data_IF_556072436961
#
_entry.id   IF_556072436961
#
_cell.length_a   1.000
_cell.length_b   1.000
_cell.length_c   1.000
_cell.angle_alpha   90.00
_cell.angle_beta   90.00
_cell.angle_gamma   90.00
#
_symmetry.space_group_name_H-M   'P 1'
#
loop_
_entity.id
_entity.type
_entity.pdbx_description
1 polymer ?
#
# COMPACT_ATOMS: atom_id res chain seq x y z
N UNK A 1 -35.98 -26.90 -11.30
CA UNK A 1 -35.20 -26.69 -10.21
C UNK A 1 -33.08 -26.44 -11.09
N UNK A 2 -33.34 -26.63 -12.31
CA UNK A 2 -31.96 -26.36 -12.62
C UNK A 2 -31.37 -24.59 -13.10
N UNK A 3 -32.69 -24.58 -13.29
CA UNK A 3 -32.35 -22.41 -13.69
C UNK A 3 -32.15 -22.06 -11.93
N UNK A 4 -32.82 -22.14 -11.07
CA UNK A 4 -32.95 -21.76 -9.56
C UNK A 4 -30.76 -21.70 -9.58
N UNK A 5 -30.03 -23.07 -9.53
CA UNK A 5 -29.07 -22.81 -8.98
C UNK A 5 -27.88 -22.33 -10.28
N UNK A 6 -27.98 -21.99 -11.32
CA UNK A 6 -27.22 -20.93 -12.15
C UNK A 6 -27.48 -19.88 -12.03
N UNK A 7 -28.37 -19.13 -11.12
CA UNK A 7 -28.37 -17.87 -10.66
C UNK A 7 -27.55 -17.77 -9.40
N UNK A 8 -27.70 -19.19 -8.54
CA UNK A 8 -27.17 -18.59 -7.36
C UNK A 8 -25.27 -18.83 -7.31
N UNK A 9 -25.33 -19.41 -8.87
CA UNK A 9 -23.67 -19.38 -8.75
C UNK A 9 -23.60 -18.15 -9.28
N UNK A 10 -24.07 -17.75 -10.40
CA UNK A 10 -23.73 -16.34 -11.15
C UNK A 10 -23.63 -15.28 -10.00
N UNK A 11 -24.46 -15.38 -9.04
CA UNK A 11 -24.51 -14.59 -7.64
C UNK A 11 -23.12 -14.16 -6.53
N UNK A 12 -22.80 -15.41 -7.31
CA UNK A 12 -21.23 -15.75 -6.35
C UNK A 12 -20.14 -15.89 -6.62
N UNK A 13 -20.02 -15.97 -8.34
CA UNK A 13 -19.04 -15.16 -9.05
C UNK A 13 -19.03 -13.76 -9.07
N UNK A 14 -20.09 -12.71 -9.01
CA UNK A 14 -19.89 -11.33 -9.12
C UNK A 14 -19.45 -10.88 -7.43
N UNK A 15 -18.81 -11.33 -6.61
CA UNK A 15 -19.04 -11.07 -5.06
C UNK A 15 -17.33 -11.25 -5.16
N UNK A 16 -16.37 -11.36 -6.29
CA UNK A 16 -15.10 -11.74 -6.08
C UNK A 16 -14.22 -11.11 -6.83
N UNK A 17 -15.01 -9.83 -8.09
CA UNK A 17 -14.00 -9.20 -8.26
C UNK A 17 -13.64 -8.60 -7.72
N UNK A 18 -11.82 -8.56 -6.95
CA UNK A 18 -11.02 -7.60 -6.17
C UNK A 18 -11.13 -6.24 -7.77
N UNK A 19 -11.89 -4.85 -7.78
CA UNK A 19 -11.62 -3.99 -8.41
C UNK A 19 -10.32 -3.60 -8.34
N UNK A 20 -9.72 -3.55 -9.32
CA UNK A 20 -8.17 -2.79 -9.79
C UNK A 20 -8.54 -1.92 -10.23
N UNK A 21 -7.88 -0.48 -9.65
CA UNK A 21 -7.78 1.03 -10.23
C UNK A 21 -6.40 0.87 -10.43
N UNK A 22 -7.31 1.80 -11.85
CA UNK A 22 -5.74 2.55 -12.21
C UNK A 22 -5.58 4.28 -12.15
N UNK A 23 -4.64 4.58 -11.57
CA UNK A 23 -4.37 6.26 -11.42
C UNK A 23 -3.48 6.65 -12.14
N UNK A 24 -3.33 7.53 -13.28
CA UNK A 24 -2.47 7.97 -13.61
C UNK A 24 -1.78 9.64 -12.93
N UNK A 25 -0.76 9.75 -12.55
CA UNK A 25 -0.35 10.58 -11.57
C UNK A 25 0.96 11.19 -11.69
N UNK A 26 1.13 12.51 -11.72
CA UNK A 26 2.74 12.94 -11.49
C UNK A 26 3.19 12.84 -10.01
N UNK A 27 4.58 12.62 -9.72
CA UNK A 27 5.14 12.36 -9.08
C UNK A 27 5.60 13.53 -8.68
N UNK A 28 5.66 14.36 -7.47
CA UNK A 28 6.16 15.23 -7.11
C UNK A 28 6.81 15.52 -5.89
N UNK A 29 7.12 14.56 -4.89
CA UNK A 29 8.10 14.29 -3.97
C UNK A 29 7.60 13.20 -2.69
N UNK A 30 8.44 13.32 -2.03
CA UNK A 30 7.71 12.79 -0.40
C UNK A 30 8.50 13.36 0.91
N UNK A 31 7.42 13.26 1.49
CA UNK A 31 7.87 13.21 2.95
C UNK A 31 7.95 12.40 4.01
N UNK A 32 8.48 11.96 5.42
CA UNK A 32 8.77 11.58 5.80
C UNK A 32 8.06 12.09 6.95
N UNK A 33 7.20 11.21 7.52
CA UNK A 33 6.02 11.31 9.00
C UNK A 33 6.46 10.24 10.09
N UNK A 34 6.27 9.88 11.43
CA UNK A 34 6.39 9.57 12.56
C UNK A 34 4.65 8.59 12.14
N UNK A 35 4.77 7.35 12.63
CA UNK A 35 4.19 6.60 12.85
C UNK A 35 3.36 6.10 14.39
N UNK A 36 2.77 6.09 14.49
CA UNK A 36 2.13 5.34 15.26
C UNK A 36 2.74 3.62 16.46
N UNK A 37 3.86 3.36 15.37
CA UNK A 37 4.99 2.54 15.99
C UNK A 37 6.10 3.10 15.61
N UNK A 38 7.17 3.21 16.67
CA UNK A 38 8.37 3.89 16.72
C UNK A 38 9.35 2.70 15.97
N UNK A 39 9.18 1.53 15.52
CA UNK A 39 9.91 1.11 14.46
C UNK A 39 9.29 1.34 13.11
N UNK A 40 8.52 2.24 12.91
CA UNK A 40 8.19 2.53 11.29
C UNK A 40 8.07 4.06 11.26
N UNK A 41 8.60 4.58 9.76
CA UNK A 41 8.37 5.38 9.82
C UNK A 41 7.06 5.98 8.25
N UNK A 42 6.33 6.92 7.63
CA UNK A 42 5.69 7.00 6.54
C UNK A 42 6.23 7.80 5.54
N UNK A 43 6.67 6.94 4.44
CA UNK A 43 7.69 7.50 3.59
C UNK A 43 5.76 8.07 2.98
N UNK A 44 5.44 9.25 2.93
CA UNK A 44 3.98 9.83 2.26
C UNK A 44 4.64 10.42 0.87
N UNK A 45 4.20 9.47 -0.45
CA UNK A 45 4.38 10.38 -1.68
C UNK A 45 3.16 11.41 -1.57
N UNK A 46 3.94 12.21 -2.57
CA UNK A 46 2.89 13.60 -3.06
C UNK A 46 2.78 12.97 -4.72
N UNK A 47 1.70 12.94 -4.80
CA UNK A 47 1.33 12.79 -6.86
C UNK A 47 0.12 13.33 -7.06
N UNK A 48 0.14 14.47 -7.54
CA UNK A 48 -0.75 15.15 -8.54
C UNK A 48 -1.47 14.78 -9.72
N UNK A 49 -3.04 14.79 -10.11
CA UNK A 49 -3.86 14.71 -11.00
C UNK A 49 -3.56 15.95 -11.49
N UNK A 50 -4.19 16.73 -12.41
CA UNK A 50 -4.42 17.41 -13.22
C UNK A 50 -5.47 18.55 -12.82
N UNK A 51 -5.87 18.04 -11.66
CA UNK A 51 -6.77 18.86 -10.42
C UNK A 51 -6.79 18.94 -9.02
N UNK A 52 -6.32 17.99 -8.62
CA UNK A 52 -5.83 17.60 -7.22
C UNK A 52 -4.57 16.97 -6.72
N UNK A 53 -4.43 16.88 -5.55
CA UNK A 53 -3.21 16.07 -4.52
C UNK A 53 -3.63 15.19 -4.18
N UNK A 54 -3.02 13.81 -4.60
CA UNK A 54 -2.71 12.70 -3.70
C UNK A 54 -1.95 12.26 -2.89
N UNK A 55 -2.53 11.68 -1.64
CA UNK A 55 -1.12 11.38 -0.25
C UNK A 55 -1.37 9.81 -0.98
N UNK A 56 -0.72 8.71 -0.91
CA UNK A 56 -0.41 7.73 -1.01
C UNK A 56 0.91 7.52 -0.04
N UNK A 57 0.87 6.32 1.30
CA UNK A 57 1.75 6.69 2.17
C UNK A 57 2.02 4.86 2.42
N UNK A 58 3.71 5.14 2.19
CA UNK A 58 4.21 3.36 2.50
C UNK A 58 5.06 3.72 3.36
N UNK A 59 4.73 2.80 4.70
CA UNK A 59 4.60 2.25 5.95
C UNK A 59 6.67 1.55 5.65
N UNK A 60 7.56 2.25 6.38
CA UNK A 60 8.76 1.83 6.28
C UNK A 60 9.51 1.40 7.28
N UNK A 61 9.89 0.32 7.60
CA UNK A 61 11.03 -0.44 8.90
C UNK A 61 12.04 0.85 8.97
N UNK A 62 12.03 1.40 10.30
CA UNK A 62 12.69 2.40 10.91
C UNK A 62 13.64 1.76 11.96
N UNK A 63 14.82 1.60 11.68
CA UNK A 63 15.82 1.36 12.86
C UNK A 63 15.90 2.72 13.72
N UNK A 64 15.40 3.27 14.90
CA UNK A 64 15.33 4.22 15.93
C UNK A 64 16.44 4.44 16.45
N UNK A 65 17.54 3.04 17.39
CA UNK A 65 18.85 3.11 17.22
C UNK A 65 19.68 3.87 16.31
N UNK A 66 19.89 3.45 15.29
CA UNK A 66 20.80 3.80 14.52
C UNK A 66 20.21 5.15 13.23
N UNK A 67 18.88 5.06 13.96
CA UNK A 67 18.12 6.38 12.81
C UNK A 67 18.18 5.52 11.48
N UNK A 68 18.18 4.62 10.58
CA UNK A 68 18.38 4.04 9.52
C UNK A 68 16.70 3.58 9.06
N UNK A 69 16.62 4.37 7.77
CA UNK A 69 15.39 4.05 7.08
C UNK A 69 15.62 2.92 5.75
N UNK A 70 14.85 1.61 6.13
CA UNK A 70 14.60 0.42 5.03
C UNK A 70 13.86 1.18 4.31
N UNK A 71 14.62 1.74 3.02
CA UNK A 71 13.76 1.62 1.91
C UNK A 71 13.91 0.94 0.85
N UNK A 72 13.43 -0.09 0.26
CA UNK A 72 13.78 -0.81 -1.09
C UNK A 72 12.57 0.03 -2.18
N UNK A 73 12.39 1.25 -2.13
CA UNK A 73 11.20 0.85 -3.43
C UNK A 73 9.82 0.53 -3.27
N UNK A 74 9.30 1.37 -4.44
CA UNK A 74 7.84 0.51 -4.44
C UNK A 74 7.89 -0.93 -5.37
N UNK A 75 7.19 -1.69 -5.19
CA UNK A 75 6.93 -2.85 -6.16
C UNK A 75 8.45 -3.57 -6.47
N UNK A 76 9.17 -3.57 -5.73
CA UNK A 76 10.53 -4.23 -6.18
C UNK A 76 11.57 -3.37 -6.27
N UNK A 77 11.88 -2.52 -6.02
CA UNK A 77 13.01 -1.65 -6.11
C UNK A 77 12.65 -0.35 -7.33
N UNK A 78 11.77 0.23 -7.34
CA UNK A 78 11.09 1.13 -8.29
C UNK A 78 11.28 2.62 -7.18
N UNK A 79 12.30 3.32 -7.19
CA UNK A 79 11.90 5.12 -6.69
C UNK A 79 11.62 5.81 -7.65
N UNK A 80 10.55 6.12 -7.64
CA UNK A 80 10.15 7.43 -8.03
C UNK A 80 10.99 9.09 -8.57
N UNK A 81 10.88 9.07 -10.06
CA UNK A 81 11.63 10.10 -10.60
C UNK A 81 10.62 11.74 -10.20
N UNK A 82 11.23 12.73 -9.61
CA UNK A 82 10.10 13.62 -9.85
C UNK A 82 9.77 14.42 -11.12
N UNK A 83 8.68 14.69 -11.07
CA UNK A 83 8.48 15.38 -12.45
C UNK A 83 7.61 14.40 -13.46
N UNK A 84 8.42 13.08 -13.45
CA UNK A 84 7.14 11.74 -14.10
C UNK A 84 5.83 11.59 -13.92
N UNK A 85 5.27 11.51 -14.70
CA UNK A 85 3.74 10.95 -14.78
C UNK A 85 3.81 9.62 -14.42
N UNK A 86 3.14 8.48 -13.65
CA UNK A 86 3.18 7.30 -13.34
C UNK A 86 1.38 6.76 -13.73
N UNK A 87 1.74 5.78 -14.21
CA UNK A 87 0.20 4.83 -13.95
C UNK A 87 0.69 3.16 -12.77
N UNK A 88 0.06 3.70 -12.08
CA UNK A 88 -0.37 2.62 -10.52
C UNK A 88 -1.62 1.72 -10.71
N UNK A 89 -1.53 0.94 -11.26
CA UNK A 89 -2.52 -0.27 -10.81
C UNK A 89 -2.61 -1.02 -9.95
N UNK A 90 -3.37 -0.11 -9.03
CA UNK A 90 -3.59 -0.76 -7.64
C UNK A 90 -4.99 -1.86 -7.28
N UNK A 91 -4.68 -3.03 -6.14
CA UNK A 91 -6.04 -3.51 -5.84
C UNK A 91 -6.07 -3.65 -4.34
N UNK A 92 -7.21 -3.65 -3.99
CA UNK A 92 -7.82 -3.27 -2.38
C UNK A 92 -7.61 -4.51 -2.09
N UNK A 93 -6.76 -4.43 -0.66
CA UNK A 93 -6.08 -5.89 0.00
C UNK A 93 -6.96 -5.50 1.55
N UNK A 94 -7.38 -6.68 1.74
CA UNK A 94 -7.04 -7.03 3.10
C UNK A 94 -6.79 -6.71 3.75
N UNK A 95 -6.18 -6.49 5.44
CA UNK A 95 -5.26 -6.21 5.89
C UNK A 95 -4.64 -7.56 6.41
N UNK A 96 -5.99 -8.73 6.75
CA UNK A 96 -5.62 -10.23 6.88
C UNK A 96 -4.84 -11.39 6.20
N UNK A 97 -4.89 -10.33 4.73
CA UNK A 97 -4.65 -11.47 3.60
C UNK A 97 -3.00 -10.92 3.27
N UNK A 98 -2.43 -9.78 4.34
CA UNK A 98 -1.16 -10.12 3.97
C UNK A 98 -0.46 -10.86 5.25
N UNK A 99 0.77 -11.57 4.22
CA UNK A 99 0.95 -12.83 5.24
C UNK A 99 1.69 -12.71 6.65
N UNK A 100 0.96 -13.17 7.47
CA UNK A 100 1.31 -13.12 9.53
C UNK A 100 2.75 -12.82 9.70
N UNK A 101 3.78 -13.28 8.79
CA UNK A 101 5.17 -13.71 8.70
C UNK A 101 5.88 -12.36 8.45
N UNK A 102 5.25 -11.41 7.19
CA UNK A 102 5.47 -9.92 7.02
C UNK A 102 5.48 -9.56 8.53
N UNK A 103 6.55 -8.45 9.16
CA UNK A 103 6.32 -7.81 10.14
C UNK A 103 5.69 -6.30 9.94
N UNK A 104 4.54 -6.66 9.20
CA UNK A 104 3.57 -5.40 8.68
C UNK A 104 3.56 -4.60 9.27
N UNK A 105 3.61 -2.96 9.43
CA UNK A 105 2.71 -1.74 9.89
C UNK A 105 0.96 -1.98 10.09
N UNK A 106 0.75 -2.30 8.97
CA UNK A 106 -0.54 -2.59 8.88
C UNK A 106 -1.09 -3.81 9.80
N UNK A 107 -0.58 -4.99 9.51
CA UNK A 107 -0.89 -6.15 10.34
C UNK A 107 -0.99 -5.77 12.19
N UNK A 108 0.22 -5.14 12.48
CA UNK A 108 0.68 -4.80 13.99
C UNK A 108 -0.36 -3.14 14.49
N UNK A 109 -0.65 -2.10 13.56
CA UNK A 109 -0.90 -1.41 13.94
C UNK A 109 -2.36 -0.81 13.10
N UNK A 110 -3.26 -1.75 13.02
CA UNK A 110 -4.38 -1.41 12.54
C UNK A 110 -5.40 -2.43 12.79
N UNK A 111 -6.65 -1.34 12.72
CA UNK A 111 -8.26 -2.78 12.89
C UNK A 111 -8.94 -2.28 11.81
N UNK A 112 -9.00 -3.44 10.85
CA UNK A 112 -9.83 -3.24 9.60
C UNK A 112 -11.29 -3.03 9.91
N UNK A 113 -11.65 -2.51 9.23
CA UNK A 113 -13.14 -1.65 9.10
C UNK A 113 -14.35 -3.32 8.61
N UNK A 114 -15.33 -3.34 9.37
CA UNK A 114 -16.01 -4.65 9.77
C UNK A 114 -17.25 -5.14 8.17
N UNK A 115 -17.33 -3.76 7.45
CA UNK A 115 -17.57 -3.76 6.08
C UNK A 115 -16.51 -3.45 5.12
N UNK A 116 -16.02 -3.26 5.37
CA UNK A 116 -14.39 -3.45 4.12
C UNK A 116 -12.91 -3.58 4.54
N UNK A 117 -13.24 -4.75 4.22
CA UNK A 117 -11.48 -5.02 5.68
C UNK A 117 -10.10 -4.46 4.58
N UNK A 118 -10.13 -3.37 3.74
CA UNK A 118 -9.46 -3.11 3.08
C UNK A 118 -9.26 -1.25 4.11
N UNK A 119 -10.33 -0.54 4.07
CA UNK A 119 -10.23 -0.02 5.18
C UNK A 119 -9.90 -0.19 6.54
N UNK A 120 -9.11 1.05 7.07
CA UNK A 120 -8.80 0.64 8.83
C UNK A 120 -8.64 1.87 9.58
N UNK A 121 -8.52 1.70 11.15
CA UNK A 121 -7.95 2.74 11.78
C UNK A 121 -6.78 2.18 12.09
N UNK A 122 -6.02 3.63 12.48
CA UNK A 122 -4.70 3.54 13.20
C UNK A 122 -4.77 3.30 14.63
N UNK A 123 -3.73 2.18 15.04
CA UNK A 123 -3.51 1.88 16.70
C UNK A 123 -2.15 2.28 16.77
N UNK A 124 -2.44 2.77 18.53
CA UNK A 124 -0.50 2.82 18.80
C UNK A 124 -0.15 1.07 19.66
N UNK A 125 0.74 0.96 18.60
CA UNK A 125 1.34 -0.26 19.20
C UNK A 125 2.81 -0.17 18.81
N UNK A 126 3.88 -0.45 20.15
CA UNK A 126 5.41 -0.65 18.97
C UNK A 126 5.81 -1.94 19.54
N UNK A 127 6.24 -2.40 18.33
CA UNK A 127 6.93 -3.72 18.19
C UNK A 127 8.31 -3.14 18.14
N UNK A 128 9.32 -4.31 18.46
CA UNK A 128 10.41 -4.28 18.06
C UNK A 128 10.69 -4.27 16.50
N UNK A 129 12.10 -3.72 16.32
CA UNK A 129 12.19 -3.21 14.80
C UNK A 129 12.92 -4.99 14.41
N UNK A 130 12.33 -5.31 13.47
CA UNK A 130 12.11 -6.65 12.99
C UNK A 130 11.85 -6.20 11.22
N UNK A 131 12.81 -6.26 10.38
CA UNK A 131 12.75 -6.65 9.06
C UNK A 131 12.14 -7.87 8.11
N UNK A 132 10.66 -8.11 7.70
CA UNK A 132 10.11 -8.88 7.41
C UNK A 132 8.97 -8.78 6.37
N UNK A 133 9.43 -9.04 5.63
CA UNK A 133 8.69 -8.87 3.84
C UNK A 133 8.78 -8.02 3.19
N UNK A 134 7.92 -7.54 2.02
CA UNK A 134 8.22 -6.75 1.16
C UNK A 134 6.98 -5.35 1.59
N UNK A 135 7.62 -4.33 1.95
CA UNK A 135 7.04 -3.55 2.28
C UNK A 135 6.79 -2.30 1.17
N UNK A 136 7.15 -2.27 -0.19
CA UNK A 136 7.28 -1.89 -1.31
C UNK A 136 6.17 -1.89 -2.07
N UNK A 137 5.46 -2.80 -1.41
CA UNK A 137 4.23 -3.77 -2.41
C UNK A 137 2.99 -2.92 -2.03
N UNK A 138 2.99 -2.68 -0.79
CA UNK A 138 1.67 -2.22 0.43
C UNK A 138 1.72 -0.70 0.21
N UNK A 139 0.64 -0.03 0.35
CA UNK A 139 0.32 1.43 0.35
C UNK A 139 -0.94 1.64 0.66
N UNK A 140 -1.00 3.39 1.76
CA UNK A 140 -2.28 3.46 1.73
C UNK A 140 -2.88 4.80 1.42
N UNK A 141 -4.10 5.14 1.18
CA UNK A 141 -4.96 6.19 0.83
C UNK A 141 -5.79 6.46 0.96
N UNK A 142 -5.88 7.52 2.08
CA UNK A 142 -7.25 7.86 2.64
C UNK A 142 -7.48 7.02 3.71
N UNK A 143 -6.67 5.75 4.68
CA UNK A 143 -6.87 4.48 5.51
C UNK A 143 -7.19 3.45 4.78
N UNK A 144 -7.07 3.60 3.76
CA UNK A 144 -7.58 2.34 2.09
C UNK A 144 -6.76 1.69 1.86
N UNK A 145 -6.64 0.40 2.40
CA UNK A 145 -4.94 -0.40 2.15
C UNK A 145 -5.35 -0.78 0.57
N UNK A 146 -3.90 -0.45 -0.04
CA UNK A 146 -3.92 -1.19 -1.88
C UNK A 146 -2.59 -1.87 -1.50
N UNK A 147 -2.84 -3.13 -2.51
CA UNK A 147 -1.32 -3.68 -3.09
C UNK A 147 -1.25 -3.12 -4.70
N UNK A 148 0.07 -2.46 -5.06
CA UNK A 148 0.17 -2.42 -5.99
C UNK A 148 0.77 -3.22 -6.81
N UNK A 149 -0.02 -3.45 -7.89
CA UNK A 149 0.43 -4.75 -9.29
C UNK A 149 1.27 -4.30 -10.13
N UNK A 150 1.30 -3.10 -10.64
CA UNK A 150 1.75 -2.56 -11.53
C UNK A 150 2.38 -0.67 -11.42
N UNK A 151 3.30 -0.33 -12.04
CA UNK A 151 3.94 0.85 -11.74
C UNK A 151 4.67 0.72 -13.50
N UNK A 152 3.87 2.08 -14.17
CA UNK A 152 4.38 2.15 -15.49
C UNK A 152 4.61 3.29 -15.44
N UNK A 153 5.42 4.66 -16.13
CA UNK A 153 7.02 3.59 -16.94
C UNK A 153 7.35 2.49 -16.03
N UNK A 154 7.96 1.39 -16.89
CA UNK A 154 8.72 0.38 -15.90
C UNK A 154 10.22 1.07 -15.65
N UNK A 155 10.55 2.27 -16.78
CA UNK A 155 11.61 2.50 -16.95
C UNK A 155 12.14 3.81 -15.89
N UNK A 156 10.93 4.44 -15.51
CA UNK A 156 10.78 5.58 -14.78
C UNK A 156 11.28 5.81 -13.45
N UNK A 157 11.78 4.32 -12.84
CA UNK A 157 12.22 4.05 -11.53
C UNK A 157 14.10 4.31 -11.72
N UNK A 158 14.34 4.20 -10.87
CA UNK A 158 16.03 4.48 -10.38
C UNK A 158 16.12 3.36 -9.59
N UNK A 159 17.00 2.91 -9.42
CA UNK A 159 17.57 1.57 -8.90
C UNK A 159 18.74 2.03 -8.05
N UNK A 160 18.57 2.69 -6.67
CA UNK A 160 19.73 2.81 -5.73
C UNK A 160 20.87 1.24 -6.23
N UNK A 161 22.45 1.69 -6.59
CA UNK A 161 23.04 0.26 -6.22
C UNK A 161 23.59 0.43 -4.93
#
# INVERSE_FOLDING_TARGET
>A
MKTIMFYVIMSLVLCHCKAQEELSLTYIGYQYKGTQNRSFLNKELILKTDGDTIRMNLRLPYDSIHHNVIDRGLLYNCHLKKGVKYTFTLQKKCIFDIPSFFNSYYRTNTIPDKNDCSKFIEIKKDTEYDYRGDYGRYVDIKGCLYEIKRIYPNNGGFYPH
#
